data_IF_870813582365
#
_entry.id   IF_870813582365
#
_cell.length_a   1.000
_cell.length_b   1.000
_cell.length_c   1.000
_cell.angle_alpha   90.00
_cell.angle_beta   90.00
_cell.angle_gamma   90.00
#
_symmetry.space_group_name_H-M   'P 1'
#
loop_
_entity.id
_entity.type
_entity.pdbx_description
1 polymer ?
#
# COMPACT_ATOMS: atom_id res chain seq x y z
N UNK A 1 3.59 3.22 -20.84
CA UNK A 1 3.09 3.24 -19.13
C UNK A 1 4.75 3.62 -18.25
N UNK A 2 4.64 4.11 -17.56
CA UNK A 2 5.92 4.91 -16.44
C UNK A 2 5.61 3.58 -15.68
N UNK A 3 7.24 3.10 -14.64
CA UNK A 3 7.11 2.22 -14.11
C UNK A 3 6.80 2.14 -12.63
N UNK A 4 5.61 3.62 -12.49
CA UNK A 4 4.87 3.69 -11.07
C UNK A 4 3.80 2.82 -11.83
N UNK A 5 2.86 3.18 -13.21
CA UNK A 5 1.81 2.54 -13.50
C UNK A 5 1.83 1.28 -13.66
N UNK A 6 2.80 0.81 -14.13
CA UNK A 6 3.47 -0.60 -13.74
C UNK A 6 3.15 -1.32 -12.35
N UNK A 7 3.86 -0.58 -11.43
CA UNK A 7 3.84 -1.29 -10.40
C UNK A 7 2.32 -1.00 -9.92
N UNK A 8 1.46 -0.03 -10.01
CA UNK A 8 -0.40 -0.09 -9.74
C UNK A 8 -0.72 -1.52 -10.52
N UNK A 9 -0.34 -1.66 -11.27
CA UNK A 9 -1.50 -2.67 -12.48
C UNK A 9 -0.51 -4.45 -11.47
N UNK A 10 0.61 -4.26 -10.73
CA UNK A 10 0.97 -5.28 -10.48
C UNK A 10 0.00 -5.52 -8.68
N UNK A 11 0.55 -4.57 -8.27
CA UNK A 11 -0.59 -4.21 -6.73
C UNK A 11 -2.38 -4.79 -7.45
N UNK A 12 -2.96 -4.42 -8.07
CA UNK A 12 -4.27 -4.63 -8.47
C UNK A 12 -4.02 -5.95 -9.27
N UNK A 13 -3.34 -6.90 -9.99
CA UNK A 13 -3.22 -8.20 -10.33
C UNK A 13 -3.69 -9.16 -8.89
N UNK A 14 -2.55 -8.29 -8.12
CA UNK A 14 -2.74 -9.21 -6.57
C UNK A 14 -3.67 -9.46 -5.77
N UNK A 15 -4.63 -8.07 -6.15
CA UNK A 15 -5.85 -8.19 -5.49
C UNK A 15 -5.64 -6.84 -4.71
N UNK A 16 -4.93 -6.02 -4.37
CA UNK A 16 -4.75 -4.72 -3.78
C UNK A 16 -5.14 -3.72 -4.71
N UNK A 17 -6.12 -3.70 -5.17
CA UNK A 17 -6.94 -2.68 -6.09
C UNK A 17 -7.26 -1.37 -5.55
N UNK A 18 -7.67 -1.02 -4.13
CA UNK A 18 -7.85 0.05 -3.57
C UNK A 18 -6.41 1.05 -3.67
N UNK A 19 -6.39 2.14 -4.42
CA UNK A 19 -5.05 2.72 -3.64
C UNK A 19 -5.80 3.98 -3.53
N UNK A 20 -4.68 5.14 -2.53
CA UNK A 20 -5.17 6.16 -2.71
C UNK A 20 -3.94 7.02 -2.36
N UNK A 21 -3.46 8.07 -2.96
CA UNK A 21 -2.17 8.93 -2.73
C UNK A 21 -2.60 10.27 -1.76
N UNK A 22 -2.82 10.32 -0.49
CA UNK A 22 -3.10 11.38 0.30
C UNK A 22 -2.09 12.34 0.26
N UNK A 23 -2.32 13.58 0.62
CA UNK A 23 -1.89 14.37 0.75
C UNK A 23 -1.44 15.00 2.66
N UNK A 24 -0.57 14.69 3.18
CA UNK A 24 -0.29 14.53 4.67
C UNK A 24 -0.72 15.88 5.43
N UNK A 25 -0.90 16.63 4.35
CA UNK A 25 -1.46 18.41 4.85
C UNK A 25 -2.45 18.91 4.53
N UNK A 26 -3.25 17.83 3.94
CA UNK A 26 -4.96 17.33 3.88
C UNK A 26 -5.57 16.58 4.81
N UNK A 27 -4.85 16.03 5.70
CA UNK A 27 -5.62 14.93 6.66
C UNK A 27 -6.71 16.06 7.60
N UNK A 28 -7.36 15.38 7.94
CA UNK A 28 -8.43 15.75 8.47
C UNK A 28 -7.95 15.90 10.21
N UNK A 29 -7.55 17.15 11.19
CA UNK A 29 -7.01 17.12 12.35
C UNK A 29 -7.43 15.58 13.19
N UNK A 30 -8.60 15.15 13.30
CA UNK A 30 -8.74 14.42 13.87
C UNK A 30 -7.87 13.31 13.60
N UNK A 31 -7.84 12.90 12.46
CA UNK A 31 -7.21 11.63 11.94
C UNK A 31 -5.29 12.04 12.38
N UNK A 32 -5.05 12.81 11.56
CA UNK A 32 -3.32 13.33 12.38
C UNK A 32 -3.09 13.30 13.77
N UNK A 33 -4.01 13.99 13.98
CA UNK A 33 -3.94 13.50 16.11
C UNK A 33 -4.07 11.88 16.69
N UNK A 34 -4.65 11.07 15.70
CA UNK A 34 -4.52 10.09 16.16
C UNK A 34 -3.28 8.91 15.68
N UNK A 35 -3.33 9.48 14.24
CA UNK A 35 -2.27 8.80 13.80
C UNK A 35 -1.05 9.23 14.73
N UNK A 36 -0.59 10.62 15.08
CA UNK A 36 0.74 10.61 15.65
C UNK A 36 0.60 10.02 17.09
N UNK A 37 -0.97 10.08 18.10
CA UNK A 37 -1.01 9.62 19.23
C UNK A 37 -0.83 8.26 19.09
N UNK A 38 -0.48 7.44 17.95
CA UNK A 38 -0.39 6.26 18.14
C UNK A 38 1.10 5.89 17.20
N UNK A 39 1.91 6.92 17.32
CA UNK A 39 3.64 6.92 17.67
C UNK A 39 3.53 7.08 15.76
N UNK A 40 3.07 7.62 14.52
CA UNK A 40 3.30 7.63 13.07
C UNK A 40 3.18 9.38 13.31
N UNK A 41 4.76 9.95 13.15
CA UNK A 41 4.27 11.27 13.36
C UNK A 41 4.07 12.13 11.68
N UNK A 42 2.68 11.91 10.93
CA UNK A 42 2.20 12.32 9.50
C UNK A 42 2.59 13.21 9.35
N UNK A 43 3.47 14.37 10.03
CA UNK A 43 3.94 15.64 9.45
C UNK A 43 5.20 15.48 9.65
N UNK A 44 6.06 14.70 9.76
CA UNK A 44 7.55 14.26 9.11
C UNK A 44 7.39 12.86 6.86
N UNK A 45 6.37 13.71 6.67
CA UNK A 45 5.64 12.73 5.64
C UNK A 45 4.77 13.82 5.18
N UNK A 46 5.08 14.12 3.50
CA UNK A 46 4.33 14.93 2.60
C UNK A 46 3.30 13.90 2.15
N UNK A 47 3.54 12.38 2.02
CA UNK A 47 2.32 11.82 1.25
C UNK A 47 1.97 10.33 1.99
N UNK A 48 0.95 9.98 2.45
CA UNK A 48 0.39 9.01 2.96
C UNK A 48 -0.07 7.68 1.44
N UNK A 49 0.54 7.22 1.74
CA UNK A 49 -0.01 5.85 0.57
C UNK A 49 -1.23 4.92 1.59
N UNK A 50 -2.28 4.77 1.48
CA UNK A 50 -3.48 3.81 1.70
C UNK A 50 -3.46 2.77 0.94
N UNK A 51 -3.06 1.45 0.81
CA UNK A 51 -3.55 0.34 0.31
C UNK A 51 -4.26 -0.73 0.30
N UNK A 52 -5.27 -0.90 -0.10
CA UNK A 52 -6.12 -1.80 0.34
C UNK A 52 -6.35 -3.26 -0.38
N UNK A 53 -7.62 -4.03 -0.23
CA UNK A 53 -7.86 -4.59 -1.23
C UNK A 53 -9.73 -4.54 -1.00
N UNK A 54 -10.37 -4.86 -2.35
CA UNK A 54 -11.80 -4.56 -2.58
C UNK A 54 -12.07 -5.46 -3.49
N UNK A 55 -12.80 -6.82 -3.23
CA UNK A 55 -13.41 -7.67 -3.50
C UNK A 55 -12.67 -8.94 -3.50
N UNK A 56 -13.41 -10.15 -4.78
CA UNK A 56 -12.87 -11.39 -4.40
C UNK A 56 -11.21 -11.38 -5.46
N UNK A 57 -10.64 -10.52 -5.69
CA UNK A 57 -9.43 -10.64 -6.68
C UNK A 57 -8.68 -11.31 -5.16
N UNK A 58 -8.45 -10.51 -4.61
CA UNK A 58 -7.62 -11.04 -3.56
C UNK A 58 -7.70 -12.58 -2.58
N UNK A 59 -8.67 -12.98 -2.66
CA UNK A 59 -8.95 -14.67 -2.22
C UNK A 59 -8.55 -15.34 -3.47
N UNK A 60 -8.65 -15.02 -4.42
CA UNK A 60 -8.39 -15.93 -5.83
C UNK A 60 -6.85 -16.00 -5.59
N UNK A 61 -6.25 -14.85 -5.61
CA UNK A 61 -5.00 -14.65 -5.47
C UNK A 61 -3.96 -15.68 -4.34
N UNK A 62 -4.26 -15.39 -3.11
CA UNK A 62 -4.44 -16.20 -2.20
C UNK A 62 -4.33 -17.80 -2.30
N UNK A 63 -4.99 -18.20 -2.66
CA UNK A 63 -5.37 -19.72 -3.18
C UNK A 63 -4.25 -20.02 -4.29
N UNK A 64 -4.52 -19.50 -5.57
CA UNK A 64 -2.86 -19.34 -6.15
C UNK A 64 -1.77 -19.35 -5.10
N UNK A 65 -1.53 -18.64 -4.66
CA UNK A 65 -0.43 -18.75 -3.87
C UNK A 65 0.24 -19.63 -3.06
N UNK A 66 -0.77 -20.45 -3.02
CA UNK A 66 -0.76 -21.92 -1.79
C UNK A 66 -0.50 -21.34 -0.39
N UNK A 67 -0.38 -19.87 0.20
CA UNK A 67 0.07 -19.66 1.48
C UNK A 67 -0.58 -20.56 2.56
N UNK A 68 0.45 -21.17 3.68
CA UNK A 68 -0.22 -21.90 4.93
C UNK A 68 -0.23 -21.41 5.54
N UNK A 69 0.42 -20.21 5.86
CA UNK A 69 1.09 -19.33 6.88
C UNK A 69 -0.12 -18.98 8.06
N UNK A 70 -0.11 -18.72 9.12
CA UNK A 70 -1.47 -18.45 10.43
C UNK A 70 -2.05 -17.16 9.77
N UNK A 71 -1.28 -16.09 9.42
CA UNK A 71 -1.66 -14.82 9.04
C UNK A 71 -1.55 -14.71 7.46
N UNK A 72 -2.39 -15.57 6.35
CA UNK A 72 -2.04 -15.58 5.24
C UNK A 72 -2.68 -13.85 4.48
N UNK A 73 -3.46 -13.59 4.53
CA UNK A 73 -3.69 -12.18 4.62
C UNK A 73 -3.05 -11.10 4.48
N UNK A 74 -2.10 -11.08 6.03
CA UNK A 74 -1.22 -10.01 6.07
C UNK A 74 -0.09 -10.54 5.96
N UNK A 75 0.42 -11.80 5.49
CA UNK A 75 1.57 -12.15 5.00
C UNK A 75 1.66 -11.01 3.53
N UNK A 76 0.53 -12.01 3.20
CA UNK A 76 0.13 -11.46 0.98
C UNK A 76 0.44 -9.93 1.10
N UNK A 77 -0.35 -9.36 2.16
CA UNK A 77 -0.50 -7.61 1.55
C UNK A 77 0.78 -7.13 1.69
N UNK A 78 1.70 -7.35 2.67
CA UNK A 78 3.02 -7.04 3.35
C UNK A 78 3.89 -7.52 1.76
N UNK A 79 3.54 -8.90 1.78
CA UNK A 79 4.57 -9.40 0.53
C UNK A 79 4.32 -8.51 -0.46
N UNK A 80 3.18 -8.70 -1.10
CA UNK A 80 2.99 -7.84 -2.14
C UNK A 80 3.42 -6.40 -2.16
N UNK A 81 3.01 -5.56 -1.25
CA UNK A 81 3.22 -4.29 -0.69
C UNK A 81 5.04 -3.93 -0.68
N UNK A 82 5.60 -4.76 0.04
CA UNK A 82 7.53 -4.74 -0.07
C UNK A 82 7.78 -4.66 -1.90
N UNK A 83 7.29 -5.84 -2.03
CA UNK A 83 7.55 -5.60 -3.64
C UNK A 83 7.58 -5.29 -4.87
N UNK A 84 5.89 -4.67 -4.31
CA UNK A 84 5.72 -2.93 -5.09
C UNK A 84 7.11 -1.71 -5.09
N UNK A 85 7.23 -1.67 -3.92
CA UNK A 85 7.78 -0.46 -2.94
C UNK A 85 9.39 -0.71 -3.53
N UNK A 86 10.06 -2.35 -3.99
CA UNK A 86 10.87 -2.23 -4.18
C UNK A 86 11.35 -2.35 -5.73
N UNK A 87 10.28 -3.04 -6.32
CA UNK A 87 9.86 -3.24 -7.59
C UNK A 87 10.71 -1.78 -8.58
N UNK A 88 8.98 -1.49 -8.09
CA UNK A 88 8.32 0.01 -9.01
C UNK A 88 8.17 1.08 -8.34
N UNK A 89 8.65 1.30 -7.05
CA UNK A 89 8.86 2.96 -6.62
C UNK A 89 10.18 3.08 -6.89
N UNK A 90 10.49 4.12 -7.73
CA UNK A 90 12.06 4.32 -7.89
C UNK A 90 12.50 5.15 -6.87
N UNK A 91 13.68 4.79 -6.37
CA UNK A 91 14.49 5.72 -4.84
C UNK A 91 14.67 7.00 -4.73
N UNK A 92 13.79 7.36 -6.05
CA UNK A 92 14.45 8.54 -6.46
C UNK A 92 13.85 10.12 -5.54
N UNK A 93 14.91 10.73 -4.71
CA UNK A 93 14.22 11.40 -3.56
C UNK A 93 13.18 12.89 -4.19
N UNK A 94 13.18 12.94 -5.38
CA UNK A 94 12.69 13.93 -6.11
C UNK A 94 11.43 14.22 -6.69
N UNK A 95 10.45 12.44 -6.78
CA UNK A 95 9.11 12.82 -6.83
C UNK A 95 7.90 12.23 -5.81
N UNK A 96 7.86 12.48 -4.38
CA UNK A 96 6.80 12.25 -3.33
C UNK A 96 6.94 13.36 -2.62
#
# INVERSE_FOLDING_TARGET
>A
MTRLEEGFQFLKLKGLNLIAVIDCAELPERTSKFMTGSGIPVSDYRRLVLIGHGGRQMWRSLKISGMTTADPIDHYSVSSTQRFIKDYLDASPLLW
#
